data_IF_529448189382
#
_entry.id   IF_529448189382
#
_cell.length_a   1.000
_cell.length_b   1.000
_cell.length_c   1.000
_cell.angle_alpha   90.00
_cell.angle_beta   90.00
_cell.angle_gamma   90.00
#
_symmetry.space_group_name_H-M   'P 1'
#
loop_
_entity.id
_entity.type
_entity.pdbx_description
1 polymer ?
#
# COMPACT_ATOMS: atom_id res chain seq x y z
N UNK A 1 -8.79 -34.45 10.69
CA UNK A 1 -8.35 -33.85 9.06
C UNK A 1 -7.50 -32.71 9.48
N UNK A 2 -6.52 -32.61 10.37
CA UNK A 2 -6.09 -31.52 11.19
C UNK A 2 -5.03 -30.41 9.92
N UNK A 3 -5.67 -29.46 9.56
CA UNK A 3 -4.81 -28.51 8.42
C UNK A 3 -3.23 -28.36 8.58
N UNK A 4 -2.24 -28.82 8.16
CA UNK A 4 -1.04 -28.41 8.24
C UNK A 4 -1.24 -26.94 8.68
N UNK A 5 -0.20 -26.59 9.94
CA UNK A 5 0.37 -25.53 10.34
C UNK A 5 1.22 -25.15 9.10
N UNK A 6 0.90 -23.50 8.84
CA UNK A 6 2.03 -22.86 8.17
C UNK A 6 3.07 -22.65 8.37
N UNK A 7 3.94 -23.16 7.34
CA UNK A 7 5.03 -23.98 7.83
C UNK A 7 6.05 -22.09 8.37
N UNK A 8 6.86 -22.06 9.22
CA UNK A 8 7.77 -21.01 10.06
C UNK A 8 8.83 -20.79 8.97
N UNK A 9 8.66 -21.27 7.65
CA UNK A 9 9.54 -20.82 6.77
C UNK A 9 9.48 -20.09 5.29
N UNK A 10 8.31 -19.25 5.88
CA UNK A 10 7.62 -18.72 4.21
C UNK A 10 8.46 -17.42 4.72
N UNK A 11 8.79 -16.83 5.36
CA UNK A 11 9.56 -15.64 5.91
C UNK A 11 10.99 -16.06 5.35
N UNK A 12 11.51 -17.54 5.19
CA UNK A 12 12.91 -17.17 5.16
C UNK A 12 13.48 -17.49 4.01
N UNK A 13 12.77 -18.20 2.78
CA UNK A 13 13.33 -18.23 1.61
C UNK A 13 12.23 -18.41 0.76
N UNK A 14 11.98 -16.81 0.03
CA UNK A 14 11.43 -16.19 -1.13
C UNK A 14 12.09 -15.13 -1.62
N UNK A 15 12.90 -15.56 -2.63
CA UNK A 15 13.06 -14.73 -3.99
C UNK A 15 12.73 -14.13 -4.08
N UNK A 16 11.04 -14.20 -3.80
CA UNK A 16 9.94 -13.63 -4.55
C UNK A 16 9.49 -12.12 -4.34
N UNK A 17 10.07 -11.88 -3.49
CA UNK A 17 9.95 -10.22 -3.08
C UNK A 17 11.25 -10.01 -2.07
N UNK A 18 12.11 -8.93 -2.79
CA UNK A 18 12.37 -7.83 -2.24
C UNK A 18 12.01 -6.72 -2.24
N UNK A 19 12.32 -5.78 -1.05
CA UNK A 19 12.67 -4.73 -0.77
C UNK A 19 12.92 -4.07 -0.69
N UNK A 20 13.24 -2.68 -1.23
CA UNK A 20 14.42 -1.80 -1.08
C UNK A 20 14.23 -0.14 -1.25
N UNK A 21 14.59 0.65 -0.43
CA UNK A 21 14.71 1.98 0.03
C UNK A 21 15.12 2.92 -1.32
N UNK A 22 14.59 2.87 -2.25
CA UNK A 22 15.05 4.19 -3.49
C UNK A 22 15.52 5.35 -2.59
N UNK A 23 14.33 5.73 -1.64
CA UNK A 23 14.26 7.27 -1.16
C UNK A 23 14.01 7.12 0.12
N UNK A 24 14.04 8.18 0.85
CA UNK A 24 13.40 8.48 2.52
C UNK A 24 11.80 7.82 2.68
N UNK A 25 11.42 8.60 1.10
CA UNK A 25 9.85 8.33 1.06
C UNK A 25 9.61 7.60 -0.36
N UNK A 26 10.46 6.74 -0.40
CA UNK A 26 9.47 5.81 -1.73
C UNK A 26 10.16 4.38 -1.94
N UNK A 27 9.27 3.01 -1.33
CA UNK A 27 9.39 1.94 -1.48
C UNK A 27 9.20 1.46 -2.83
N UNK A 28 10.69 0.46 -3.24
CA UNK A 28 10.73 -0.43 -4.12
C UNK A 28 10.63 -1.82 -4.07
N UNK A 29 9.52 -2.45 -4.55
CA UNK A 29 9.30 -3.99 -4.77
C UNK A 29 9.75 -4.64 -5.43
N UNK A 30 10.50 -5.56 -5.46
CA UNK A 30 11.04 -6.54 -6.59
C UNK A 30 10.04 -7.70 -6.29
N UNK A 31 9.19 -8.08 -7.90
CA UNK A 31 8.55 -9.16 -7.71
C UNK A 31 8.87 -10.17 -8.66
N UNK A 32 9.56 -11.52 -8.10
CA UNK A 32 10.11 -12.24 -8.70
C UNK A 32 8.94 -12.93 -9.17
N UNK A 33 9.06 -13.61 -10.51
CA UNK A 33 7.91 -14.32 -11.24
C UNK A 33 8.81 -15.36 -11.75
N UNK A 34 8.11 -16.89 -11.93
CA UNK A 34 8.67 -17.99 -13.04
C UNK A 34 9.31 -17.16 -14.52
N UNK A 35 8.35 -15.75 -15.07
CA UNK A 35 8.27 -15.18 -15.95
C UNK A 35 8.36 -14.29 -16.61
N UNK A 36 8.93 -13.44 -15.39
CA UNK A 36 9.01 -11.82 -15.50
C UNK A 36 9.32 -11.44 -13.74
N UNK A 37 9.90 -10.32 -13.87
CA UNK A 37 9.96 -9.60 -12.57
C UNK A 37 9.31 -8.11 -12.67
N UNK A 38 8.42 -7.96 -11.80
CA UNK A 38 7.64 -6.90 -11.57
C UNK A 38 8.06 -6.06 -10.52
N UNK A 39 8.10 -4.60 -11.58
CA UNK A 39 9.08 -3.67 -10.12
C UNK A 39 7.29 -2.77 -9.44
N UNK A 40 7.43 -2.44 -8.54
CA UNK A 40 6.24 -1.89 -7.58
C UNK A 40 6.75 -0.51 -6.90
N UNK A 41 6.76 0.51 -7.47
CA UNK A 41 7.43 1.97 -6.47
C UNK A 41 6.48 2.63 -5.76
N UNK A 42 6.39 2.23 -4.76
CA UNK A 42 5.15 3.01 -3.75
C UNK A 42 5.94 4.21 -3.23
N UNK A 43 5.53 5.12 -3.96
CA UNK A 43 5.48 7.08 -3.50
C UNK A 43 5.02 7.48 -2.61
N UNK A 44 5.31 7.51 -1.16
CA UNK A 44 4.35 7.90 -0.15
C UNK A 44 3.73 9.45 -0.14
N UNK A 45 5.04 10.49 -0.96
CA UNK A 45 4.66 11.46 -1.19
C UNK A 45 3.35 11.81 -2.23
N UNK A 46 3.65 11.11 -3.53
CA UNK A 46 2.73 11.32 -4.55
C UNK A 46 1.71 10.81 -4.08
N UNK A 47 1.35 9.85 -3.35
CA UNK A 47 0.31 8.94 -2.73
C UNK A 47 -0.25 7.62 -3.97
N UNK A 48 1.19 7.38 -4.76
CA UNK A 48 0.98 6.41 -5.53
C UNK A 48 1.99 5.21 -5.94
N UNK A 49 1.02 4.80 -6.48
CA UNK A 49 2.00 3.07 -6.95
C UNK A 49 2.41 3.04 -8.55
N UNK A 50 3.29 2.75 -8.87
CA UNK A 50 3.73 3.02 -10.09
C UNK A 50 4.12 1.68 -10.30
N UNK A 51 3.68 0.53 -11.16
CA UNK A 51 3.76 -0.78 -11.44
C UNK A 51 4.68 -0.51 -12.87
N UNK A 52 5.62 -1.58 -13.06
CA UNK A 52 6.34 -1.79 -14.19
C UNK A 52 6.53 -3.03 -14.51
N UNK A 53 6.48 -4.30 -15.41
CA UNK A 53 7.35 -4.99 -15.69
C UNK A 53 8.30 -5.24 -16.35
N UNK A 54 9.27 -6.18 -16.56
CA UNK A 54 10.43 -6.21 -17.03
C UNK A 54 10.48 -6.21 -18.70
N UNK A 55 9.22 -6.30 -19.51
CA UNK A 55 9.03 -6.70 -20.43
C UNK A 55 8.84 -5.97 -21.38
N UNK A 56 9.79 -6.05 -22.16
CA UNK A 56 10.16 -4.62 -23.11
C UNK A 56 8.73 -4.11 -24.04
N UNK A 57 8.31 -3.01 -23.86
CA UNK A 57 7.20 -2.28 -24.30
C UNK A 57 5.91 -1.99 -23.66
N UNK A 58 5.77 -2.89 -22.46
CA UNK A 58 4.87 -2.26 -21.39
C UNK A 58 5.16 -1.03 -20.49
N UNK A 59 3.95 -0.06 -21.07
CA UNK A 59 3.55 0.94 -20.25
C UNK A 59 3.67 0.98 -18.65
N UNK A 60 4.55 1.82 -17.60
CA UNK A 60 3.78 1.63 -16.31
C UNK A 60 2.85 1.82 -16.47
N UNK A 61 2.02 1.04 -15.15
CA UNK A 61 0.49 1.42 -14.80
C UNK A 61 0.87 2.14 -13.84
N UNK A 62 0.15 3.49 -13.80
CA UNK A 62 0.45 4.30 -12.32
C UNK A 62 -1.04 4.07 -11.45
N UNK A 63 -1.35 3.76 -10.08
CA UNK A 63 -2.45 3.46 -9.51
C UNK A 63 -2.49 4.06 -8.36
N UNK A 64 -3.43 5.62 -7.79
CA UNK A 64 -3.09 6.16 -6.58
C UNK A 64 -3.94 4.99 -5.61
N UNK A 65 -3.19 5.47 -4.29
CA UNK A 65 -3.51 5.57 -3.28
C UNK A 65 -4.62 5.42 -2.71
N UNK A 66 -5.59 5.78 -3.55
CA UNK A 66 -7.10 5.84 -2.72
C UNK A 66 -7.82 4.53 -3.55
N UNK A 67 -7.09 3.92 -4.65
CA UNK A 67 -7.66 2.42 -4.99
C UNK A 67 -7.05 1.14 -4.62
N UNK A 68 -6.19 1.45 -3.62
CA UNK A 68 -5.34 0.56 -2.93
C UNK A 68 -6.05 0.21 -1.47
N UNK A 69 -6.13 -1.22 -1.42
CA UNK A 69 -6.26 -1.66 -0.03
C UNK A 69 -5.55 -0.79 1.55
N UNK A 70 -6.35 -0.41 2.34
CA UNK A 70 -5.52 0.05 4.01
C UNK A 70 -4.59 -0.72 4.44
N UNK A 71 -4.92 -2.02 4.42
CA UNK A 71 -4.12 -2.67 5.35
C UNK A 71 -2.38 -3.12 4.16
N UNK A 72 -2.63 -3.03 2.70
CA UNK A 72 -1.65 -3.20 2.16
C UNK A 72 -0.67 -1.66 2.14
N UNK A 73 -1.40 -0.44 2.12
CA UNK A 73 -0.59 0.59 2.32
C UNK A 73 0.27 0.74 3.65
N UNK A 74 -0.40 0.50 4.72
CA UNK A 74 0.02 0.50 6.27
C UNK A 74 1.63 -0.08 6.51
N UNK A 75 0.85 -1.71 5.85
CA UNK A 75 1.86 -2.56 5.60
C UNK A 75 3.37 -2.08 5.04
N UNK A 76 2.80 -1.44 3.30
CA UNK A 76 4.31 -0.92 2.80
C UNK A 76 5.01 0.41 3.53
N UNK A 77 3.90 1.33 4.44
CA UNK A 77 4.60 2.31 4.62
C UNK A 77 5.40 1.69 6.32
N UNK A 78 5.13 0.74 7.07
CA UNK A 78 5.88 -0.12 7.82
C UNK A 78 7.18 -0.10 7.41
N UNK A 79 7.05 -1.39 6.27
CA UNK A 79 8.07 -1.68 5.62
C UNK A 79 9.51 -1.02 5.11
N UNK A 80 8.92 0.34 4.85
CA UNK A 80 9.69 1.52 4.47
C UNK A 80 10.29 2.06 5.59
N UNK A 81 9.97 2.16 7.15
CA UNK A 81 10.18 2.43 8.26
C UNK A 81 11.14 1.85 8.62
N UNK A 82 10.79 0.57 8.62
CA UNK A 82 11.57 -0.74 8.89
C UNK A 82 13.36 -0.78 8.17
N UNK A 83 13.06 -0.46 7.15
CA UNK A 83 14.34 0.00 6.35
C UNK A 83 15.07 0.94 6.45
N UNK A 84 14.75 2.16 7.19
CA UNK A 84 15.32 3.54 7.29
C UNK A 84 14.53 4.44 6.59
N UNK A 85 13.21 3.85 6.14
CA UNK A 85 13.03 5.77 5.40
C UNK A 85 12.20 6.22 5.98
N UNK A 86 11.95 7.51 5.80
CA UNK A 86 10.76 8.53 6.50
C UNK A 86 9.47 8.80 5.75
N UNK A 87 8.58 8.29 5.31
CA UNK A 87 7.66 8.41 4.50
C UNK A 87 6.64 9.16 5.10
N UNK A 88 5.79 10.14 4.62
CA UNK A 88 4.86 10.73 5.54
C UNK A 88 3.76 10.16 6.14
N UNK A 89 3.32 10.41 7.23
CA UNK A 89 2.03 9.67 7.54
C UNK A 89 0.66 9.33 6.75
N UNK A 90 0.35 7.87 7.01
CA UNK A 90 -1.05 7.87 6.02
C UNK A 90 -1.89 8.61 6.26
N UNK A 91 -2.71 9.45 5.50
CA UNK A 91 -4.18 9.73 5.69
C UNK A 91 -5.03 8.85 6.85
N UNK A 92 -5.33 10.02 7.80
CA UNK A 92 -6.54 8.99 8.61
C UNK A 92 -7.61 8.29 8.55
N UNK A 93 -7.95 7.40 8.14
CA UNK A 93 -9.89 6.49 7.84
C UNK A 93 -10.42 7.86 8.50
N UNK A 94 -11.08 8.24 7.63
CA UNK A 94 -12.41 9.33 7.63
C UNK A 94 -13.10 8.71 8.70
N UNK A 95 -13.22 9.28 10.22
CA UNK A 95 -13.60 9.02 10.91
C UNK A 95 -15.13 8.56 10.36
N UNK A 96 -16.06 7.64 10.35
CA UNK A 96 -17.48 7.21 10.16
C UNK A 96 -17.82 8.69 10.85
N UNK A 97 -18.42 10.17 10.64
CA UNK A 97 -19.03 11.33 11.20
C UNK A 97 -20.12 11.17 11.49
N UNK A 98 -20.40 10.95 12.66
CA UNK A 98 -21.66 10.35 13.09
C UNK A 98 -22.64 12.11 13.38
N UNK A 99 -21.80 12.74 13.02
CA UNK A 99 -22.28 14.37 12.99
C UNK A 99 -23.07 14.50 11.86
N UNK A 100 -23.73 13.58 11.38
CA UNK A 100 -25.11 13.79 10.01
C UNK A 100 -26.32 14.13 11.08
N UNK A 101 -26.25 14.81 12.35
CA UNK A 101 -27.06 15.04 13.06
C UNK A 101 -28.11 15.54 12.17
N UNK A 102 -29.44 15.13 12.21
CA UNK A 102 -30.59 15.72 11.39
C UNK A 102 -30.37 16.91 11.67
N UNK A 103 -30.21 18.28 10.86
CA UNK A 103 -30.55 19.12 10.59
C UNK A 103 -32.47 19.13 11.36
N UNK A 104 -32.11 20.20 12.49
CA UNK A 104 -33.93 20.50 12.88
C UNK A 104 -33.95 21.41 12.01
N UNK A 105 -35.40 20.86 11.72
CA UNK A 105 -36.45 21.71 10.91
C UNK A 105 -36.51 23.42 12.24
N UNK A 106 -36.10 24.26 11.34
CA UNK A 106 -36.24 25.83 11.94
C UNK A 106 -37.49 25.89 11.71
N UNK A 107 -38.34 26.29 13.87
CA UNK A 107 -39.41 26.44 13.66
C UNK A 107 -39.80 27.39 12.94
N UNK A 108 -40.92 28.12 12.48
CA UNK A 108 -41.47 28.68 12.06
C UNK A 108 -42.06 29.65 13.12
N UNK A 109 -41.68 31.14 13.22
CA UNK A 109 -42.45 31.62 14.53
C UNK A 109 -43.89 31.69 13.20
N UNK A 110 -45.15 31.71 14.07
CA UNK A 110 -46.02 32.61 13.91
C UNK A 110 -47.01 32.66 15.44
#
# INVERSE_FOLDING_TARGET
MSSPALNPDFNAASDRYKFEKSDDVVLTVRIGTPLNTIYQSYDFVGRLLISQNSHSGASPQITPFSMLDRESLEFMHAKLCEIGGKPPALAALAEENPRRGLAKPRAANA
#
